data_IF_527656425845
#
_entry.id   IF_527656425845
#
_cell.length_a   1.000
_cell.length_b   1.000
_cell.length_c   1.000
_cell.angle_alpha   90.00
_cell.angle_beta   90.00
_cell.angle_gamma   90.00
#
_symmetry.space_group_name_H-M   'P 1'
#
loop_
_entity.id
_entity.type
_entity.pdbx_description
1 polymer ?
#
# COMPACT_ATOMS: atom_id res chain seq x y z
N UNK A 1 56.12 -21.89 7.74
CA UNK A 1 54.45 -21.75 6.46
C UNK A 1 55.46 -21.05 5.04
N UNK A 2 54.76 -21.54 4.38
CA UNK A 2 55.45 -20.82 2.94
C UNK A 2 54.94 -19.87 2.51
N UNK A 3 55.62 -19.17 1.89
CA UNK A 3 54.98 -17.61 1.72
C UNK A 3 55.19 -17.60 -0.15
N UNK A 4 54.69 -17.31 -1.00
CA UNK A 4 54.55 -16.91 -2.14
C UNK A 4 54.44 -15.46 -2.74
N UNK A 5 55.27 -14.44 -3.03
CA UNK A 5 55.59 -13.04 -3.28
C UNK A 5 55.22 -13.46 -4.67
N UNK A 6 54.23 -12.44 -5.50
CA UNK A 6 54.33 -12.09 -6.99
C UNK A 6 53.25 -10.82 -7.21
N UNK A 7 54.09 -10.18 -7.89
CA UNK A 7 53.41 -9.09 -8.68
C UNK A 7 52.31 -9.41 -9.27
N UNK A 8 52.14 -10.52 -9.99
CA UNK A 8 51.26 -10.94 -10.99
C UNK A 8 50.85 -12.98 -10.92
N UNK A 9 49.21 -12.98 -10.94
CA UNK A 9 49.16 -14.18 -11.39
C UNK A 9 48.64 -14.40 -12.42
N UNK A 10 49.01 -14.92 -13.60
CA UNK A 10 48.02 -15.23 -14.95
C UNK A 10 47.89 -17.10 -15.19
N UNK A 11 46.82 -17.44 -15.86
CA UNK A 11 46.85 -18.44 -16.45
C UNK A 11 48.27 -18.99 -17.35
N UNK A 12 48.01 -20.08 -17.46
CA UNK A 12 49.47 -20.61 -18.29
C UNK A 12 49.37 -19.89 -19.73
N UNK A 13 48.43 -19.62 -20.20
CA UNK A 13 47.71 -19.16 -22.04
C UNK A 13 47.94 -17.72 -21.81
N UNK A 14 47.79 -17.01 -20.40
CA UNK A 14 47.77 -15.68 -20.41
C UNK A 14 46.02 -15.39 -20.31
N UNK A 15 45.19 -16.26 -21.39
CA UNK A 15 43.66 -15.83 -21.35
C UNK A 15 42.91 -16.70 -20.37
N UNK A 16 44.01 -17.81 -19.69
CA UNK A 16 43.21 -18.69 -18.79
C UNK A 16 43.31 -18.40 -17.47
N UNK A 17 41.89 -18.70 -16.88
CA UNK A 17 41.54 -18.41 -15.13
C UNK A 17 41.79 -19.16 -14.36
N UNK A 18 43.09 -18.55 -13.47
CA UNK A 18 43.40 -18.86 -12.68
C UNK A 18 42.58 -19.68 -11.22
N UNK A 19 43.22 -20.75 -11.47
CA UNK A 19 41.81 -21.78 -9.93
C UNK A 19 42.78 -22.08 -9.06
N UNK A 20 41.61 -21.85 -7.89
CA UNK A 20 42.32 -22.21 -6.47
C UNK A 20 41.15 -23.22 -6.05
N UNK A 21 41.72 -24.31 -5.68
CA UNK A 21 40.91 -25.68 -5.47
C UNK A 21 40.52 -25.75 -4.19
N UNK A 22 41.24 -24.54 -3.07
CA UNK A 22 40.87 -24.64 -1.61
C UNK A 22 40.34 -23.16 -1.00
N UNK A 23 39.81 -22.53 -2.09
CA UNK A 23 39.69 -21.06 -1.61
C UNK A 23 40.77 -20.05 -1.79
N UNK A 24 40.05 -18.74 -1.77
CA UNK A 24 41.40 -17.47 -1.35
C UNK A 24 40.33 -16.55 -0.39
N UNK A 25 41.79 -16.08 0.56
CA UNK A 25 41.28 -14.84 1.68
C UNK A 25 41.86 -14.14 1.59
N UNK A 26 41.50 -12.91 1.04
CA UNK A 26 41.69 -11.53 1.17
C UNK A 26 41.79 -10.81 2.67
N UNK A 27 42.84 -10.64 2.61
CA UNK A 27 42.38 -9.82 4.35
C UNK A 27 42.12 -8.07 4.04
N UNK A 28 42.14 -7.38 2.48
CA UNK A 28 42.32 -6.43 2.07
C UNK A 28 40.57 -5.94 1.43
N UNK A 29 41.34 -5.23 0.03
CA UNK A 29 40.18 -5.14 -0.66
C UNK A 29 40.47 -5.68 -2.03
N UNK A 30 39.05 -6.64 -2.17
CA UNK A 30 39.25 -7.86 -3.73
C UNK A 30 38.90 -6.02 -5.08
N UNK A 31 38.96 -6.21 -5.74
CA UNK A 31 38.69 -5.69 -6.99
C UNK A 31 38.48 -6.57 -8.00
N UNK A 32 37.06 -6.77 -8.20
CA UNK A 32 36.45 -7.66 -9.57
C UNK A 32 35.86 -7.25 -10.29
N UNK A 33 35.72 -7.43 -11.47
CA UNK A 33 34.99 -7.05 -12.53
C UNK A 33 33.83 -7.76 -12.37
N UNK A 34 33.75 -8.96 -12.37
CA UNK A 34 32.13 -9.87 -12.49
C UNK A 34 32.55 -10.59 -10.96
N UNK A 35 31.78 -11.01 -10.09
CA UNK A 35 31.62 -12.37 -9.49
C UNK A 35 30.59 -13.12 -9.61
N UNK A 36 31.05 -14.59 -10.11
CA UNK A 36 30.12 -15.23 -10.70
C UNK A 36 30.16 -16.37 -9.38
N UNK A 37 28.94 -17.19 -8.32
CA UNK A 37 28.97 -17.59 -7.42
C UNK A 37 27.96 -18.52 -7.43
N UNK A 38 28.38 -19.92 -7.55
CA UNK A 38 27.70 -21.08 -8.00
C UNK A 38 26.47 -21.53 -6.62
N UNK A 39 26.79 -20.75 -5.43
CA UNK A 39 25.91 -21.40 -4.12
C UNK A 39 25.86 -19.83 -3.58
N UNK A 40 25.83 -19.30 -2.57
CA UNK A 40 25.82 -18.29 -1.86
C UNK A 40 27.15 -17.01 -2.10
N UNK A 41 26.18 -15.90 -1.60
CA UNK A 41 27.66 -14.69 -0.97
C UNK A 41 26.45 -14.08 0.14
N UNK A 42 27.84 -14.11 1.24
CA UNK A 42 27.77 -13.93 2.51
C UNK A 42 28.17 -12.58 2.53
N UNK A 43 27.83 -11.36 2.84
CA UNK A 43 28.15 -10.33 2.74
C UNK A 43 27.50 -9.31 3.85
N UNK A 44 28.63 -8.88 4.82
CA UNK A 44 27.21 -7.79 6.01
C UNK A 44 27.22 -6.70 5.33
N UNK A 45 27.82 -6.32 4.44
CA UNK A 45 26.52 -4.76 3.63
C UNK A 45 27.06 -5.39 2.17
N UNK A 46 26.08 -5.01 0.96
CA UNK A 46 25.71 -4.64 -0.06
C UNK A 46 25.80 -3.49 -0.86
N UNK A 47 26.65 -3.08 -1.36
CA UNK A 47 25.84 -1.40 -1.79
C UNK A 47 26.28 -1.17 -2.97
N UNK A 48 25.15 -0.62 -3.93
CA UNK A 48 24.86 -0.90 -5.15
C UNK A 48 23.38 -0.57 -5.38
N UNK A 49 23.66 -0.13 -7.05
CA UNK A 49 22.05 -0.02 -7.50
C UNK A 49 20.93 -1.36 -7.08
N UNK A 50 20.47 -1.43 -6.24
CA UNK A 50 19.34 -3.56 -6.80
C UNK A 50 19.03 -3.52 -7.61
N UNK A 51 18.94 -2.77 -8.71
CA UNK A 51 17.75 -3.39 -9.85
C UNK A 51 18.28 -4.40 -10.58
N UNK A 52 19.55 -4.65 -10.61
CA UNK A 52 19.63 -6.34 -10.81
C UNK A 52 19.76 -7.69 -9.58
N UNK A 53 19.37 -7.08 -8.70
CA UNK A 53 19.44 -8.17 -7.48
C UNK A 53 17.55 -9.22 -8.08
N UNK A 54 17.64 -10.40 -8.89
CA UNK A 54 16.83 -10.49 -8.91
C UNK A 54 16.14 -11.83 -7.79
N UNK A 55 15.34 -12.62 -7.77
CA UNK A 55 15.14 -13.71 -6.38
C UNK A 55 15.14 -13.20 -5.24
N UNK A 56 15.07 -11.81 -4.81
CA UNK A 56 14.85 -11.41 -3.80
C UNK A 56 13.05 -11.58 -3.78
N UNK A 57 12.68 -12.93 -2.90
CA UNK A 57 11.94 -13.58 -2.82
C UNK A 57 10.65 -13.20 -2.16
N UNK A 58 9.85 -12.29 -1.73
CA UNK A 58 8.65 -11.96 -0.55
C UNK A 58 9.40 -10.70 0.18
N UNK A 59 8.23 -9.79 0.26
CA UNK A 59 8.36 -8.48 1.20
C UNK A 59 9.39 -7.27 0.39
N UNK A 60 9.86 -7.24 -0.81
CA UNK A 60 10.19 -6.24 -1.04
C UNK A 60 9.10 -4.89 -1.79
N UNK A 61 8.81 -3.78 -1.32
CA UNK A 61 8.37 -3.49 -1.81
C UNK A 61 8.43 -2.57 -3.21
N UNK A 62 7.38 -3.01 -4.11
CA UNK A 62 7.86 -3.01 -5.48
C UNK A 62 6.88 -1.25 -6.42
N UNK A 63 5.77 -0.66 -5.24
CA UNK A 63 5.49 0.06 -6.09
C UNK A 63 4.68 0.73 -4.53
N UNK A 64 4.39 2.18 -4.27
CA UNK A 64 3.53 2.54 -3.61
C UNK A 64 3.05 3.37 -4.28
N UNK A 65 1.57 3.81 -4.07
CA UNK A 65 0.47 5.01 -4.90
C UNK A 65 -0.32 5.77 -3.89
N UNK A 66 -0.41 6.82 -3.99
CA UNK A 66 -1.30 7.65 -3.32
C UNK A 66 -2.45 8.60 -4.01
N UNK A 67 -3.32 8.67 -3.38
CA UNK A 67 -4.45 9.43 -3.72
C UNK A 67 -4.83 9.87 -2.97
N UNK A 68 -5.07 11.82 -3.38
CA UNK A 68 -5.98 12.48 -2.50
C UNK A 68 -7.33 12.02 -2.69
N UNK A 69 -7.93 11.91 -2.07
CA UNK A 69 -9.78 12.06 -1.56
C UNK A 69 -10.07 13.60 -1.22
N UNK A 70 -10.41 14.15 -2.52
CA UNK A 70 -11.18 15.74 -2.34
C UNK A 70 -11.97 15.33 -1.53
N UNK A 71 -12.64 16.76 -0.90
CA UNK A 71 -13.95 16.83 -0.15
C UNK A 71 -14.94 17.08 -1.01
N UNK A 72 -15.73 15.93 -0.40
CA UNK A 72 -17.14 16.32 -0.96
C UNK A 72 -18.30 16.62 0.08
N UNK A 73 -19.10 17.21 -0.96
CA UNK A 73 -20.58 17.05 0.62
C UNK A 73 -21.84 16.37 -0.21
N UNK A 74 -22.17 14.99 0.27
CA UNK A 74 -22.96 14.22 0.34
C UNK A 74 -25.00 15.06 0.98
N UNK A 75 -25.52 14.97 0.05
CA UNK A 75 -26.82 15.67 0.20
C UNK A 75 -27.79 14.76 0.71
N UNK A 76 -27.49 13.42 0.18
CA UNK A 76 -28.47 12.68 -0.16
C UNK A 76 -28.41 11.35 1.33
N UNK A 77 -29.58 11.09 1.63
CA UNK A 77 -29.14 9.81 2.93
C UNK A 77 -29.21 8.53 2.07
N UNK A 78 -28.27 7.34 1.97
CA UNK A 78 -28.29 6.28 1.83
C UNK A 78 -27.10 5.77 2.65
N UNK A 79 -27.85 4.67 3.29
CA UNK A 79 -28.10 4.02 4.46
C UNK A 79 -27.18 2.15 3.72
N UNK A 80 -26.16 1.71 4.67
CA UNK A 80 -26.01 0.28 4.52
C UNK A 80 -27.22 -0.55 5.69
N UNK A 81 -27.79 -1.21 5.08
CA UNK A 81 -28.94 -1.99 5.46
C UNK A 81 -28.10 -2.28 7.11
N UNK A 82 -28.73 -2.60 8.18
CA UNK A 82 -28.83 -3.25 9.54
C UNK A 82 -29.28 -4.43 9.47
N UNK A 83 -28.92 -5.10 8.85
CA UNK A 83 -28.93 -6.49 8.08
C UNK A 83 -28.44 -8.13 8.26
N UNK A 84 -27.00 -7.82 9.71
CA UNK A 84 -26.27 -8.63 9.66
C UNK A 84 -25.76 -9.14 8.48
N UNK A 85 -25.97 -8.22 7.24
CA UNK A 85 -24.69 -8.93 5.99
C UNK A 85 -23.82 -7.45 5.68
N UNK A 86 -22.62 -7.62 4.93
CA UNK A 86 -22.01 -7.13 4.46
C UNK A 86 -22.46 -6.16 3.50
N UNK A 87 -21.79 -4.67 3.50
CA UNK A 87 -22.67 -3.56 2.62
C UNK A 87 -22.46 -4.43 1.52
N UNK A 88 -23.45 -3.97 0.01
CA UNK A 88 -23.17 -4.42 -1.07
C UNK A 88 -22.75 -3.06 -2.33
N UNK A 89 -22.34 -3.52 -2.90
CA UNK A 89 -21.82 -2.28 -3.95
C UNK A 89 -22.64 -0.93 -4.34
N UNK A 90 -24.05 -1.44 -4.51
CA UNK A 90 -25.26 -0.38 -4.30
C UNK A 90 -25.45 0.31 -3.63
N UNK A 91 -25.14 -0.27 -2.23
CA UNK A 91 -25.43 0.26 -1.08
C UNK A 91 -24.49 1.49 -0.73
N UNK A 92 -25.22 2.45 0.12
CA UNK A 92 -24.55 3.49 0.72
C UNK A 92 -24.53 4.63 -0.44
N UNK A 93 -23.28 5.88 -0.92
CA UNK A 93 -23.22 6.59 -1.54
C UNK A 93 -21.72 6.66 -1.44
N UNK A 94 -20.68 6.05 -3.05
CA UNK A 94 -19.58 6.80 -3.43
C UNK A 94 -19.29 8.03 -3.11
N UNK A 95 -17.94 8.17 -2.61
CA UNK A 95 -17.69 9.20 -2.40
C UNK A 95 -15.75 8.97 -2.84
N UNK A 96 -15.76 8.38 -3.36
CA UNK A 96 -14.22 7.73 -4.63
C UNK A 96 -14.17 6.87 -4.55
N UNK A 97 -13.69 7.07 -6.53
CA UNK A 97 -13.49 5.76 -6.80
C UNK A 97 -12.01 6.01 -7.76
N UNK A 98 -11.28 4.93 -7.75
CA UNK A 98 -9.86 4.89 -8.36
C UNK A 98 -9.35 3.90 -9.33
N UNK A 99 -9.41 4.06 -10.42
CA UNK A 99 -8.91 2.62 -10.95
C UNK A 99 -7.13 2.22 -10.45
N UNK A 100 -7.14 1.22 -10.30
CA UNK A 100 -5.75 0.85 -10.44
C UNK A 100 -5.67 -0.64 -10.71
N UNK A 101 -4.02 -0.49 -11.17
CA UNK A 101 -3.62 -1.98 -11.93
C UNK A 101 -1.99 -1.86 -11.61
N UNK A 102 -2.01 -3.39 -11.00
CA UNK A 102 -0.75 -3.62 -10.23
C UNK A 102 0.14 -4.24 -11.24
N UNK A 103 1.26 -3.58 -10.64
CA UNK A 103 2.58 -3.66 -11.91
C UNK A 103 3.13 -5.42 -12.05
N UNK A 104 2.68 -6.02 -11.34
CA UNK A 104 3.03 -7.62 -11.45
C UNK A 104 1.44 -8.62 -10.77
N UNK A 105 1.51 -9.92 -11.15
CA UNK A 105 0.23 -10.48 -10.85
C UNK A 105 1.01 -11.57 -9.45
N UNK A 106 2.42 -11.14 -9.09
CA UNK A 106 2.94 -11.64 -7.99
C UNK A 106 3.07 -10.68 -6.79
N UNK A 107 2.22 -10.44 -6.11
CA UNK A 107 2.34 -9.37 -5.69
C UNK A 107 0.97 -9.34 -4.52
N UNK A 108 1.34 -8.89 -2.81
CA UNK A 108 0.33 -8.68 -2.16
C UNK A 108 0.21 -6.88 -2.54
N UNK A 109 -1.25 -6.80 -2.10
CA UNK A 109 -1.80 -5.77 -2.34
C UNK A 109 -2.19 -4.97 -0.44
N UNK A 110 -1.58 -3.99 -0.20
CA UNK A 110 -2.07 -3.39 0.74
C UNK A 110 -2.47 -2.08 0.71
N UNK A 111 -3.92 -1.88 0.78
CA UNK A 111 -4.68 -0.81 0.75
C UNK A 111 -5.09 -0.08 2.08
N UNK A 112 -4.33 1.15 2.17
CA UNK A 112 -5.00 1.86 3.57
C UNK A 112 -5.58 3.21 2.96
N UNK A 113 -6.68 3.74 3.47
CA UNK A 113 -7.35 4.50 3.55
C UNK A 113 -7.78 4.90 4.82
N UNK A 114 -7.55 6.29 5.13
CA UNK A 114 -8.40 7.06 6.09
C UNK A 114 -8.97 8.29 5.43
N UNK A 115 -10.26 8.61 6.07
CA UNK A 115 -10.88 9.36 5.45
C UNK A 115 -11.63 10.51 6.76
N UNK A 116 -11.43 11.50 6.71
CA UNK A 116 -11.55 12.46 7.95
C UNK A 116 -13.60 12.70 7.85
N UNK A 117 -14.56 12.28 8.25
CA UNK A 117 -15.64 12.44 8.57
C UNK A 117 -16.41 13.66 9.38
N UNK A 118 -17.10 14.17 8.79
CA UNK A 118 -18.00 15.14 9.95
C UNK A 118 -19.45 15.33 9.51
N UNK A 119 -20.50 14.62 10.65
CA UNK A 119 -21.54 15.24 10.73
C UNK A 119 -22.14 16.28 10.83
N UNK A 120 -23.20 16.83 10.41
CA UNK A 120 -23.61 18.47 10.77
C UNK A 120 -25.15 18.58 11.81
N UNK A 121 -25.49 17.01 12.14
CA UNK A 121 -26.35 17.17 12.75
C UNK A 121 -26.36 16.72 14.47
N UNK A 122 -27.35 17.23 15.22
CA UNK A 122 -27.10 16.63 16.88
C UNK A 122 -28.04 15.35 16.75
N UNK A 123 -28.26 14.27 16.18
CA UNK A 123 -28.82 13.67 16.58
C UNK A 123 -27.65 12.02 16.56
N UNK A 124 -28.40 11.59 17.51
CA UNK A 124 -27.40 10.38 17.62
C UNK A 124 -27.44 9.45 16.28
N UNK A 125 -26.01 9.19 15.76
CA UNK A 125 -26.28 8.56 14.46
C UNK A 125 -24.76 7.67 14.18
N UNK A 126 -24.85 6.52 13.41
CA UNK A 126 -23.77 6.13 12.60
C UNK A 126 -23.28 6.72 11.90
N UNK A 127 -22.15 6.74 11.42
CA UNK A 127 -21.17 7.18 10.42
C UNK A 127 -20.93 5.92 9.86
N UNK A 128 -20.35 5.64 8.50
CA UNK A 128 -19.87 4.65 7.75
C UNK A 128 -19.05 4.39 6.66
N UNK A 129 -17.70 3.96 6.72
CA UNK A 129 -16.96 4.08 5.36
C UNK A 129 -16.80 2.14 4.85
N UNK A 130 -17.26 2.19 3.79
CA UNK A 130 -16.76 0.50 3.02
C UNK A 130 -15.68 0.91 2.19
N UNK A 131 -14.85 -0.13 2.11
CA UNK A 131 -14.06 -0.97 0.70
C UNK A 131 -14.55 -1.67 -0.31
N UNK A 132 -14.39 -1.36 -1.26
CA UNK A 132 -14.75 -2.42 -2.69
C UNK A 132 -14.00 -2.12 -3.62
N UNK A 133 -14.34 -3.59 -4.23
CA UNK A 133 -13.55 -3.43 -5.40
C UNK A 133 -14.54 -3.32 -6.53
N UNK A 134 -14.72 -3.40 -7.64
CA UNK A 134 -15.40 -3.29 -8.88
C UNK A 134 -16.13 -4.84 -9.25
N UNK A 135 -15.35 -6.13 -9.21
CA UNK A 135 -15.65 -7.21 -9.43
C UNK A 135 -16.60 -8.31 -8.42
N UNK A 136 -16.39 -7.33 -6.91
CA UNK A 136 -17.10 -8.03 -5.87
C UNK A 136 -18.33 -6.98 -5.53
N UNK A 137 -19.48 -7.81 -5.37
CA UNK A 137 -20.55 -7.72 -4.77
C UNK A 137 -20.70 -6.84 -3.52
N UNK A 138 -19.91 -7.24 -2.75
CA UNK A 138 -19.99 -7.26 -1.25
C UNK A 138 -18.50 -6.31 -0.96
N UNK A 139 -18.90 -5.33 -0.09
CA UNK A 139 -17.67 -4.65 1.11
C UNK A 139 -16.66 -5.87 1.52
N UNK A 140 -15.24 -4.99 1.04
CA UNK A 140 -13.79 -6.00 1.29
C UNK A 140 -13.63 -6.02 3.09
N UNK A 141 -13.94 -4.26 3.37
CA UNK A 141 -13.89 -4.08 4.29
C UNK A 141 -14.97 -2.90 5.14
N UNK A 142 -15.07 -2.56 6.07
CA UNK A 142 -16.31 -1.74 6.51
C UNK A 142 -15.59 -1.05 8.52
N UNK A 143 -15.71 0.12 8.59
CA UNK A 143 -16.01 0.64 9.25
C UNK A 143 -16.96 1.94 9.63
N UNK A 144 -17.14 1.90 10.99
CA UNK A 144 -18.32 2.37 11.41
C UNK A 144 -17.79 3.20 12.94
N UNK A 145 -18.48 4.49 12.90
CA UNK A 145 -18.17 5.06 14.23
C UNK A 145 -19.94 5.86 14.54
N UNK A 146 -20.04 5.31 15.56
CA UNK A 146 -21.51 5.66 16.50
C UNK A 146 -20.98 6.96 17.12
N UNK A 147 -22.13 8.43 17.11
CA UNK A 147 -22.15 9.93 17.33
C UNK A 147 -23.42 9.48 18.05
N UNK A 148 -23.04 9.68 19.36
CA UNK A 148 -24.27 9.68 20.18
C UNK A 148 -24.69 10.71 20.73
N UNK A 149 -24.60 11.56 19.54
CA UNK A 149 -25.44 12.97 19.35
C UNK A 149 -25.43 14.06 21.09
N UNK A 150 -25.14 14.97 20.61
CA UNK A 150 -24.32 16.22 21.95
C UNK A 150 -24.72 17.21 21.44
N UNK A 151 -25.36 18.20 20.17
CA UNK A 151 -25.64 19.11 20.12
C UNK A 151 -24.90 20.21 19.27
N UNK A 152 -23.70 19.41 19.32
CA UNK A 152 -22.05 19.91 18.11
C UNK A 152 -22.04 18.98 16.81
N UNK A 153 -22.04 19.85 15.62
CA UNK A 153 -21.50 18.57 14.26
C UNK A 153 -19.78 18.08 14.97
N UNK A 154 -20.13 16.93 14.84
CA UNK A 154 -18.72 15.93 14.78
C UNK A 154 -18.30 15.52 14.00
N UNK A 155 -17.14 14.93 14.00
CA UNK A 155 -16.17 14.59 13.08
C UNK A 155 -15.54 13.52 13.91
N UNK A 156 -14.90 12.30 12.73
CA UNK A 156 -14.65 11.30 12.77
C UNK A 156 -13.52 11.70 11.60
N UNK A 157 -12.49 10.53 12.02
CA UNK A 157 -11.56 10.00 11.22
C UNK A 157 -11.69 8.69 11.38
N UNK A 158 -12.29 7.77 9.94
CA UNK A 158 -12.30 6.31 9.82
C UNK A 158 -11.09 6.04 9.15
N UNK A 159 -10.69 4.86 9.25
CA UNK A 159 -9.30 3.99 8.71
C UNK A 159 -10.14 3.18 8.11
N UNK A 160 -9.34 2.62 6.67
CA UNK A 160 -9.22 1.09 6.52
C UNK A 160 -8.07 0.90 6.14
N UNK A 161 -7.83 -0.53 7.26
CA UNK A 161 -6.45 -1.04 6.58
C UNK A 161 -7.10 -2.70 5.75
N UNK A 162 -6.84 -2.82 4.61
CA UNK A 162 -6.89 -4.23 3.79
C UNK A 162 -5.67 -4.76 3.10
N UNK A 163 -5.36 -6.07 3.02
CA UNK A 163 -4.78 -6.72 2.52
C UNK A 163 -5.06 -7.93 1.37
N UNK A 164 -4.51 -7.85 0.32
CA UNK A 164 -5.26 -8.83 -1.25
C UNK A 164 -4.74 -9.37 -1.43
N UNK A 165 -4.44 -10.70 -1.93
CA UNK A 165 -3.50 -11.19 -3.10
C UNK A 165 -3.80 -9.90 -4.73
N UNK A 166 -3.11 -9.72 -5.39
CA UNK A 166 -2.81 -9.06 -6.60
C UNK A 166 -4.07 -9.76 -7.53
N UNK A 167 -4.97 -9.36 -8.76
CA UNK A 167 -5.57 -10.26 -9.15
C UNK A 167 -4.96 -10.71 -11.31
N UNK A 168 -3.90 -10.01 -11.18
CA UNK A 168 -3.14 -9.84 -12.38
C UNK A 168 -2.61 -8.56 -12.69
N UNK A 169 -2.03 -8.34 -13.90
CA UNK A 169 -2.38 -6.74 -14.21
C UNK A 169 -3.25 -6.33 -14.90
N UNK A 170 -4.54 -6.28 -14.63
CA UNK A 170 -5.69 -5.91 -15.14
C UNK A 170 -6.16 -4.73 -14.36
N UNK A 171 -6.65 -3.46 -14.90
CA UNK A 171 -7.54 -2.81 -14.35
C UNK A 171 -8.52 -3.49 -13.51
N UNK A 172 -8.94 -2.62 -12.20
CA UNK A 172 -9.96 -2.64 -11.39
C UNK A 172 -9.99 -1.85 -10.83
N UNK A 173 -11.51 -1.39 -10.34
CA UNK A 173 -11.87 0.11 -9.26
C UNK A 173 -12.05 -0.54 -8.50
N UNK A 174 -11.16 0.08 -7.03
CA UNK A 174 -11.57 0.51 -5.55
C UNK A 174 -12.31 1.46 -6.06
N UNK A 175 -13.48 1.09 -4.90
CA UNK A 175 -14.17 2.77 -4.51
C UNK A 175 -14.87 2.61 -2.92
N UNK A 176 -14.77 3.94 -2.71
CA UNK A 176 -14.90 4.57 -1.28
C UNK A 176 -16.45 4.75 -0.95
N UNK A 177 -17.52 3.86 -0.26
CA UNK A 177 -18.92 4.20 0.23
C UNK A 177 -18.89 4.59 1.38
N UNK A 178 -19.85 5.60 1.79
CA UNK A 178 -20.17 6.15 3.28
C UNK A 178 -21.52 5.65 3.34
N UNK A 179 -21.78 5.63 4.80
CA UNK A 179 -23.07 5.26 5.31
C UNK A 179 -23.68 6.11 6.07
N UNK A 180 -24.80 6.48 6.29
CA UNK A 180 -25.25 7.42 7.30
C UNK A 180 -27.26 6.93 7.47
N UNK A 181 -27.04 6.34 9.18
CA UNK A 181 -28.71 5.92 9.12
C UNK A 181 -29.88 7.19 8.68
N UNK A 182 -29.45 8.35 9.51
CA UNK A 182 -30.52 9.63 9.65
C UNK A 182 -30.25 10.53 8.07
N UNK A 183 -31.02 10.57 8.14
CA UNK A 183 -30.94 12.01 7.00
C UNK A 183 -30.80 13.07 7.39
N UNK A 184 -29.85 14.10 7.17
CA UNK A 184 -29.39 15.61 7.07
C UNK A 184 -28.13 15.56 6.75
N UNK A 185 -27.77 16.17 5.68
CA UNK A 185 -26.48 17.25 5.45
C UNK A 185 -25.23 16.36 6.01
N UNK A 186 -24.95 15.83 5.14
CA UNK A 186 -23.69 15.19 4.52
C UNK A 186 -23.06 15.71 5.01
N UNK A 187 -21.51 16.66 5.80
CA UNK A 187 -20.65 17.03 5.27
C UNK A 187 -19.20 15.95 4.95
N UNK A 188 -18.89 15.71 3.64
CA UNK A 188 -18.51 14.30 3.71
C UNK A 188 -16.47 15.24 3.70
N UNK A 189 -15.82 14.38 4.41
CA UNK A 189 -14.24 14.41 4.19
C UNK A 189 -13.45 15.05 3.81
N UNK A 190 -12.46 15.31 4.28
CA UNK A 190 -11.90 16.66 3.95
C UNK A 190 -12.08 17.96 5.16
N UNK A 191 -12.87 17.40 6.11
CA UNK A 191 -13.18 18.49 6.74
C UNK A 191 -11.98 19.13 7.82
N UNK A 192 -11.94 20.35 7.54
CA UNK A 192 -11.14 21.27 8.39
C UNK A 192 -12.34 22.05 8.51
N UNK A 193 -12.43 22.19 10.10
CA UNK A 193 -13.20 24.07 9.83
C UNK A 193 -12.37 24.85 9.56
N UNK A 194 -12.91 25.83 8.86
CA UNK A 194 -12.77 26.68 7.88
C UNK A 194 -10.85 27.64 8.03
N UNK A 195 -10.83 27.56 9.36
CA UNK A 195 -9.53 28.12 10.27
C UNK A 195 -8.75 27.54 9.97
N UNK A 196 -8.15 26.30 8.74
CA UNK A 196 -7.09 25.57 8.51
C UNK A 196 -6.80 25.95 7.17
N UNK A 197 -7.53 26.12 6.58
CA UNK A 197 -7.59 25.79 5.02
C UNK A 197 -8.14 24.55 4.29
N UNK A 198 -9.21 24.54 3.17
CA UNK A 198 -9.99 23.27 2.86
C UNK A 198 -8.75 22.22 2.31
N UNK A 199 -8.05 23.18 2.05
CA UNK A 199 -6.62 21.79 1.12
C UNK A 199 -5.97 21.45 1.82
N UNK A 200 -5.70 21.92 2.98
CA UNK A 200 -4.57 20.86 4.55
C UNK A 200 -5.34 19.72 5.13
N UNK A 201 -6.27 19.61 4.95
CA UNK A 201 -6.81 18.54 5.65
C UNK A 201 -7.61 17.67 4.40
N UNK A 202 -6.43 16.54 3.63
CA UNK A 202 -6.84 16.00 2.72
C UNK A 202 -7.03 14.40 3.10
N UNK A 203 -7.76 13.73 3.11
CA UNK A 203 -8.10 12.08 3.27
C UNK A 203 -7.22 11.62 1.99
N UNK A 204 -7.24 10.37 2.78
CA UNK A 204 -5.76 9.62 2.02
C UNK A 204 -6.29 8.26 1.40
N UNK A 205 -6.21 7.83 0.06
CA UNK A 205 -6.16 6.25 -0.08
C UNK A 205 -4.26 6.09 -0.76
N UNK A 206 -4.35 5.02 -0.21
CA UNK A 206 -2.97 4.42 -0.79
C UNK A 206 -2.97 2.86 -1.26
N UNK A 207 -1.74 2.51 -2.10
CA UNK A 207 -1.65 1.02 -1.87
C UNK A 207 -0.52 0.86 -1.79
N UNK A 208 0.04 -0.29 -1.33
CA UNK A 208 1.14 -0.57 -1.12
C UNK A 208 1.47 -2.35 -2.13
N UNK A 209 2.42 -2.53 -3.07
CA UNK A 209 2.48 -3.32 -3.87
C UNK A 209 3.70 -4.26 -3.26
N UNK A 210 3.44 -5.60 -2.54
CA UNK A 210 4.78 -6.01 -2.15
C UNK A 210 4.78 -7.65 -2.37
N UNK A 211 5.93 -8.02 -3.08
CA UNK A 211 6.16 -9.32 -3.53
C UNK A 211 6.20 -10.53 -2.47
N UNK A 212 5.10 -11.38 -3.21
CA UNK A 212 5.16 -12.60 -2.59
C UNK A 212 6.30 -13.33 -2.98
#
# INVERSE_FOLDING_TARGET
MSEVRVDNITGETGTDAVKFTKGITVTGIATVGNVSVGSSVTAGTLFGNGAGITGLTSGKLIKKSFYTITRQSIASPASFPNDDTAPQIDEGIEFFSQAYTPSTANCDLYIFCTAGIRERTNVADDVGMALFISDNTSALRVVTEYNSGGGAAHGAILTIAHKMPSWGVSAKTFSLRTHKANSVNFAAFGYAQEKYGASTHASLFSIEEIST
#
